data_IF_332419302045
#
_entry.id   IF_332419302045
#
_cell.length_a   1.000
_cell.length_b   1.000
_cell.length_c   1.000
_cell.angle_alpha   90.00
_cell.angle_beta   90.00
_cell.angle_gamma   90.00
#
_symmetry.space_group_name_H-M   'P 1'
#
loop_
_entity.id
_entity.type
_entity.pdbx_description
1 polymer ?
#
# COMPACT_ATOMS: atom_id res chain seq x y z
N UNK A 1 -6.63 -9.32 -0.63
CA UNK A 1 -7.23 -7.83 -0.91
C UNK A 1 -8.75 -7.09 0.22
N UNK A 2 -9.60 -8.40 0.46
CA UNK A 2 -10.73 -7.84 0.95
C UNK A 2 -10.54 -7.57 2.69
N UNK A 3 -10.05 -8.90 3.28
CA UNK A 3 -9.99 -8.69 4.40
C UNK A 3 -9.12 -7.33 5.03
N UNK A 4 -7.78 -6.92 4.40
CA UNK A 4 -6.91 -6.03 4.74
C UNK A 4 -7.53 -4.96 4.52
N UNK A 5 -8.72 -4.60 3.14
CA UNK A 5 -9.33 -3.14 3.13
C UNK A 5 -10.67 -3.30 4.71
N UNK A 6 -11.58 -4.17 4.66
CA UNK A 6 -12.01 -3.96 5.79
C UNK A 6 -11.25 -3.67 6.87
N UNK A 7 -10.13 -4.61 7.70
CA UNK A 7 -9.43 -4.37 8.73
C UNK A 7 -8.86 -2.93 8.29
N UNK A 8 -8.66 -2.40 7.24
CA UNK A 8 -7.71 -1.18 7.51
C UNK A 8 -8.90 0.40 7.29
N UNK A 9 -9.97 -0.67 6.91
CA UNK A 9 -11.02 0.53 7.27
C UNK A 9 -11.63 1.07 8.43
N UNK A 10 -11.69 -0.34 9.26
CA UNK A 10 -11.92 -0.44 10.97
C UNK A 10 -11.17 0.49 11.39
N UNK A 11 -9.75 0.69 11.62
CA UNK A 11 -8.58 0.83 12.17
C UNK A 11 -8.70 2.15 12.00
N UNK A 12 -8.94 2.68 10.33
CA UNK A 12 -9.29 4.38 10.52
C UNK A 12 -10.31 4.91 11.15
N UNK A 13 -11.69 4.15 11.38
CA UNK A 13 -12.68 4.94 11.85
C UNK A 13 -12.81 4.55 13.42
N UNK A 14 -11.61 3.99 14.16
CA UNK A 14 -12.10 3.56 15.49
C UNK A 14 -10.47 4.34 16.01
N UNK A 15 -9.79 4.57 15.33
CA UNK A 15 -8.33 5.59 15.84
C UNK A 15 -8.19 6.98 15.18
N UNK A 16 -7.49 7.49 15.71
CA UNK A 16 -6.55 8.71 14.98
C UNK A 16 -5.70 8.32 13.56
N UNK A 17 -5.72 8.96 13.01
CA UNK A 17 -4.84 8.59 11.38
C UNK A 17 -3.60 8.55 12.00
N UNK A 18 -3.26 9.25 12.66
CA UNK A 18 -1.82 9.69 13.20
C UNK A 18 -1.10 7.93 13.86
N UNK A 19 -2.03 7.97 14.71
CA UNK A 19 -1.53 6.62 15.53
C UNK A 19 -2.39 5.45 14.97
N UNK A 20 -2.78 5.23 13.63
CA UNK A 20 -3.20 4.28 12.64
C UNK A 20 -2.05 4.23 11.60
N UNK A 21 -1.65 5.24 11.23
CA UNK A 21 -0.67 5.18 10.39
C UNK A 21 0.92 4.35 10.70
N UNK A 22 0.94 4.85 11.86
CA UNK A 22 1.83 3.97 12.73
C UNK A 22 2.09 2.93 12.61
N UNK A 23 0.47 2.71 13.53
CA UNK A 23 1.08 0.98 13.98
C UNK A 23 0.83 0.36 12.30
N UNK A 24 0.12 0.93 10.96
CA UNK A 24 0.07 0.49 9.81
C UNK A 24 1.38 0.43 9.28
N UNK A 25 2.27 1.03 9.74
CA UNK A 25 3.96 1.15 9.23
C UNK A 25 4.97 0.12 9.49
N UNK A 26 4.10 -0.47 10.77
CA UNK A 26 5.05 -1.82 11.09
C UNK A 26 4.49 -3.29 9.87
N UNK A 27 4.23 -2.71 8.76
CA UNK A 27 4.54 -3.47 7.47
C UNK A 27 5.39 -3.46 6.94
N UNK A 28 6.41 -2.71 7.22
CA UNK A 28 7.80 -2.87 6.98
C UNK A 28 8.82 -3.72 7.64
N UNK A 29 8.10 -3.87 8.34
CA UNK A 29 8.92 -5.22 9.79
C UNK A 29 8.42 -6.53 9.05
N UNK A 30 6.96 -7.06 9.11
CA UNK A 30 6.14 -7.95 8.41
C UNK A 30 6.95 -8.44 7.11
N UNK A 31 6.68 -7.46 6.05
CA UNK A 31 7.64 -7.90 5.42
C UNK A 31 8.76 -8.44 4.70
N UNK A 32 9.56 -8.16 4.83
CA UNK A 32 11.42 -8.57 5.03
C UNK A 32 10.86 -9.95 5.68
N UNK A 33 10.47 -10.31 6.46
CA UNK A 33 10.06 -11.80 7.57
C UNK A 33 9.22 -12.64 6.60
N UNK A 34 8.03 -12.25 5.96
CA UNK A 34 7.55 -13.12 4.90
C UNK A 34 8.25 -13.32 3.75
N UNK A 35 8.82 -12.11 3.19
CA UNK A 35 9.47 -12.43 2.01
C UNK A 35 10.90 -13.39 2.43
N UNK A 36 11.14 -13.61 3.45
CA UNK A 36 12.14 -14.66 3.58
C UNK A 36 11.59 -15.67 3.65
N UNK A 37 10.68 -15.91 4.51
CA UNK A 37 9.57 -17.24 4.73
C UNK A 37 9.50 -17.73 3.57
N UNK A 38 8.58 -16.91 2.53
CA UNK A 38 7.77 -17.56 1.44
C UNK A 38 8.47 -17.46 0.10
N UNK A 39 9.03 -16.03 -0.74
CA UNK A 39 10.10 -15.91 -1.38
C UNK A 39 11.70 -16.66 -1.45
N UNK A 40 12.07 -16.66 -0.03
CA UNK A 40 13.67 -16.91 -0.15
C UNK A 40 14.24 -16.12 -0.13
N UNK A 41 14.08 -14.56 -0.47
CA UNK A 41 14.99 -13.73 -0.48
C UNK A 41 16.09 -13.09 -0.25
N UNK A 42 17.11 -13.26 -0.21
CA UNK A 42 18.47 -13.06 0.50
C UNK A 42 18.56 -11.68 0.95
N UNK A 43 18.33 -11.30 1.78
CA UNK A 43 18.56 -9.65 1.97
C UNK A 43 20.00 -8.78 2.29
N UNK A 44 20.43 -8.29 1.38
CA UNK A 44 21.73 -7.19 1.46
C UNK A 44 21.58 -5.83 2.70
N UNK A 45 23.28 -5.52 3.30
CA UNK A 45 23.11 -4.64 3.78
C UNK A 45 22.37 -3.53 3.54
N UNK A 46 22.05 -3.59 2.03
CA UNK A 46 21.69 -1.71 1.37
C UNK A 46 19.95 -2.25 1.75
N UNK A 47 19.70 -3.25 1.70
CA UNK A 47 18.46 -3.42 1.94
C UNK A 47 17.57 -3.26 3.18
N UNK A 48 18.40 -3.78 4.26
CA UNK A 48 18.27 -3.01 5.50
C UNK A 48 18.46 -1.49 5.92
N UNK A 49 19.39 -0.66 5.20
CA UNK A 49 19.34 0.56 5.03
C UNK A 49 18.07 1.33 4.60
N UNK A 50 17.76 0.69 3.27
CA UNK A 50 16.46 1.22 2.83
C UNK A 50 15.75 0.86 3.64
N UNK A 51 15.18 0.11 4.08
CA UNK A 51 14.39 -0.48 5.20
C UNK A 51 14.38 0.32 6.65
N UNK A 52 15.52 0.27 7.07
CA UNK A 52 15.02 1.23 8.01
C UNK A 52 15.00 3.23 8.23
N UNK A 53 15.08 3.35 6.70
CA UNK A 53 15.07 4.95 6.12
C UNK A 53 13.48 4.68 5.72
N UNK A 54 12.94 4.14 5.04
CA UNK A 54 11.59 3.60 5.10
C UNK A 54 10.86 3.95 6.67
N UNK A 55 11.32 2.93 7.47
CA UNK A 55 10.13 3.35 8.63
C UNK A 55 10.43 4.41 9.24
N UNK A 56 11.97 5.42 9.40
CA UNK A 56 11.74 6.82 9.63
C UNK A 56 11.06 7.30 9.07
N UNK A 57 11.01 7.37 7.46
CA UNK A 57 9.99 8.23 6.91
C UNK A 57 8.42 8.09 7.40
N UNK A 58 8.40 6.56 7.30
CA UNK A 58 6.97 6.69 7.68
C UNK A 58 6.47 6.87 9.28
N UNK A 59 7.46 6.61 10.28
CA UNK A 59 7.05 7.33 11.62
C UNK A 59 7.30 9.26 11.31
N UNK A 60 8.02 9.50 10.58
CA UNK A 60 7.81 10.93 10.54
C UNK A 60 6.57 11.72 9.50
N UNK A 61 6.03 10.89 9.12
CA UNK A 61 4.63 10.98 8.29
C UNK A 61 3.48 11.30 9.08
N UNK A 62 3.38 11.39 10.61
CA UNK A 62 2.25 11.28 11.38
C UNK A 62 1.49 12.87 11.28
N UNK A 63 1.69 13.32 10.70
CA UNK A 63 0.66 14.56 11.04
C UNK A 63 -0.08 15.00 9.53
N UNK A 64 -0.68 13.96 9.50
CA UNK A 64 -1.65 14.12 8.33
C UNK A 64 -3.14 13.78 8.83
N UNK A 65 -4.25 14.52 8.98
CA UNK A 65 -5.45 13.83 9.17
C UNK A 65 -6.34 13.65 8.06
N UNK A 66 -7.22 12.81 8.26
CA UNK A 66 -8.20 11.90 7.45
C UNK A 66 -9.60 12.44 7.85
N UNK A 67 -10.20 12.93 7.28
CA UNK A 67 -11.21 13.04 6.69
C UNK A 67 -12.21 11.77 7.62
N UNK A 68 -12.86 12.29 8.67
CA UNK A 68 -14.00 11.24 9.31
C UNK A 68 -13.25 10.94 10.29
N UNK A 69 -11.89 11.23 10.66
CA UNK A 69 -11.74 10.05 11.81
C UNK A 69 -12.72 10.58 13.37
N UNK A 70 -12.49 9.77 13.98
CA UNK A 70 -13.59 9.70 15.13
C UNK A 70 -12.92 10.78 16.23
N UNK A 71 -13.97 11.41 16.85
CA UNK A 71 -14.23 12.10 17.86
C UNK A 71 -13.52 11.19 19.18
N UNK A 72 -13.24 12.10 20.52
CA UNK A 72 -12.46 11.44 21.22
C UNK A 72 -13.48 10.04 21.85
N UNK A 73 -14.84 10.28 22.60
CA UNK A 73 -15.91 9.71 22.28
C UNK A 73 -16.32 8.54 21.97
N UNK A 74 -15.67 8.09 20.37
CA UNK A 74 -16.00 7.31 19.51
C UNK A 74 -14.89 6.45 19.80
N UNK A 75 -13.44 6.71 19.87
CA UNK A 75 -12.48 6.21 20.16
C UNK A 75 -12.22 4.68 20.68
N UNK A 76 -11.75 3.72 20.02
CA UNK A 76 -11.76 2.20 20.59
C UNK A 76 -10.20 1.75 20.14
N UNK A 77 -9.11 2.49 20.80
CA UNK A 77 -7.87 2.32 20.96
C UNK A 77 -7.65 0.46 20.68
N UNK A 78 -8.39 -0.17 21.63
CA UNK A 78 -7.56 -1.40 21.79
C UNK A 78 -8.21 -2.14 20.50
N UNK A 79 -9.62 -1.72 19.58
CA UNK A 79 -10.27 -2.91 18.54
C UNK A 79 -9.25 -2.29 17.16
N UNK A 80 -9.49 -0.70 17.19
CA UNK A 80 -8.71 0.17 15.96
C UNK A 80 -7.40 0.02 16.19
N UNK A 81 -6.66 -0.38 17.32
CA UNK A 81 -5.00 -0.90 17.43
C UNK A 81 -4.69 -2.48 16.52
N UNK A 82 -5.36 -3.51 17.23
CA UNK A 82 -5.41 -4.78 16.62
C UNK A 82 -5.79 -4.27 15.16
N UNK A 83 -7.02 -3.93 14.82
CA UNK A 83 -7.76 -3.81 13.06
C UNK A 83 -6.09 -3.02 12.40
N UNK A 84 -5.66 -2.19 12.71
CA UNK A 84 -4.57 -1.78 12.00
C UNK A 84 -3.35 -2.38 12.04
N UNK A 85 -3.43 -3.58 12.65
CA UNK A 85 -1.44 -4.38 13.05
C UNK A 85 -2.40 -5.41 11.92
N UNK A 86 -3.35 -5.91 12.33
CA UNK A 86 -3.61 -6.98 11.43
C UNK A 86 -3.80 -6.43 9.91
N UNK A 87 -4.00 -5.61 9.82
CA UNK A 87 -4.20 -4.98 8.16
C UNK A 87 -2.52 -4.93 7.89
N UNK A 88 -1.93 -3.99 8.65
CA UNK A 88 -0.79 -4.22 7.93
C UNK A 88 0.25 -5.42 7.84
N UNK A 89 0.08 -6.63 8.93
CA UNK A 89 0.28 -7.70 8.95
C UNK A 89 -0.15 -8.14 7.50
N UNK A 90 -1.40 -8.19 7.21
CA UNK A 90 -2.18 -9.22 6.12
C UNK A 90 -2.00 -8.04 4.46
N UNK A 91 -1.15 -6.65 4.72
CA UNK A 91 -0.87 -6.69 3.42
C UNK A 91 0.52 -6.93 2.89
N UNK A 92 1.48 -7.33 3.86
CA UNK A 92 2.93 -7.33 3.89
C UNK A 92 2.62 -8.93 3.49
N UNK A 93 1.47 -9.63 4.14
CA UNK A 93 1.16 -11.27 3.36
C UNK A 93 0.79 -11.06 1.72
N UNK A 94 0.42 -10.21 1.38
CA UNK A 94 -0.14 -9.66 0.22
C UNK A 94 0.90 -10.08 -1.01
N UNK A 95 0.87 -8.94 -0.37
CA UNK A 95 2.44 -8.65 -1.44
C UNK A 95 3.76 -9.76 -1.18
N UNK A 96 3.79 -10.52 -0.52
CA UNK A 96 4.62 -11.26 -0.79
C UNK A 96 3.97 -12.62 -1.70
N UNK A 97 2.63 -12.84 -1.21
CA UNK A 97 1.90 -13.88 -2.00
C UNK A 97 1.76 -13.27 -3.05
N UNK A 98 1.37 -12.30 -3.67
CA UNK A 98 1.88 -11.82 -5.02
C UNK A 98 3.07 -12.24 -5.54
N UNK A 99 4.33 -11.55 -5.04
CA UNK A 99 5.49 -11.87 -5.61
C UNK A 99 5.38 -13.75 -5.88
N UNK A 100 5.17 -14.37 -4.84
CA UNK A 100 5.38 -15.98 -5.44
C UNK A 100 4.48 -16.58 -6.18
N UNK A 101 2.95 -15.48 -6.43
CA UNK A 101 2.32 -16.42 -7.66
C UNK A 101 3.31 -16.13 -9.25
N UNK A 102 3.86 -14.63 -8.94
CA UNK A 102 4.43 -14.59 -10.16
C UNK A 102 5.69 -15.15 -10.64
N UNK A 103 6.79 -15.72 -8.98
CA UNK A 103 7.86 -16.57 -8.68
C UNK A 103 7.70 -17.94 -9.75
N UNK A 104 6.39 -18.50 -8.77
CA UNK A 104 6.19 -19.86 -8.67
C UNK A 104 4.97 -20.11 -9.83
N UNK A 105 4.32 -19.23 -10.28
CA UNK A 105 2.95 -19.98 -11.28
C UNK A 105 3.23 -19.11 -12.75
N UNK A 106 3.78 -17.78 -12.88
CA UNK A 106 3.67 -17.35 -13.82
C UNK A 106 4.98 -17.18 -14.95
N UNK A 107 6.61 -17.40 -13.44
CA UNK A 107 7.55 -17.33 -14.62
C UNK A 107 8.10 -18.63 -14.82
N UNK A 108 8.04 -19.94 -13.67
CA UNK A 108 7.93 -21.18 -14.20
C UNK A 108 6.98 -21.48 -14.98
N UNK A 109 6.22 -21.99 -15.28
CA UNK A 109 5.19 -22.20 -16.56
C UNK A 109 5.16 -21.48 -17.76
N UNK A 110 6.24 -20.11 -17.92
CA UNK A 110 6.70 -19.74 -19.23
C UNK A 110 8.13 -20.24 -19.52
N UNK A 111 9.20 -20.64 -18.07
CA UNK A 111 10.17 -21.43 -18.57
C UNK A 111 9.98 -22.44 -19.61
N UNK A 112 8.71 -23.44 -19.06
CA UNK A 112 8.33 -24.84 -19.35
C UNK A 112 7.92 -24.79 -20.65
N UNK A 113 6.89 -23.28 -21.41
CA UNK A 113 6.67 -23.60 -22.44
C UNK A 113 7.16 -22.46 -23.35
N UNK A 114 8.02 -22.71 -23.92
CA UNK A 114 8.78 -22.19 -24.85
C UNK A 114 8.67 -20.89 -25.73
N UNK A 115 7.15 -20.34 -25.63
CA UNK A 115 6.54 -19.59 -26.71
C UNK A 115 5.87 -18.29 -25.89
N UNK A 116 6.51 -17.82 -24.22
CA UNK A 116 5.87 -16.74 -23.78
C UNK A 116 6.86 -16.07 -23.41
N UNK A 117 7.39 -14.14 -23.23
CA UNK A 117 8.21 -13.81 -22.30
C UNK A 117 6.90 -13.77 -21.35
N UNK A 118 7.03 -13.52 -20.01
CA UNK A 118 6.63 -12.96 -18.52
C UNK A 118 6.12 -11.27 -19.41
N UNK A 119 5.25 -11.02 -19.71
CA UNK A 119 4.61 -9.52 -19.77
C UNK A 119 4.20 -9.06 -19.16
N UNK A 120 4.49 -7.54 -18.94
CA UNK A 120 3.52 -6.91 -18.13
C UNK A 120 1.95 -7.17 -18.12
N UNK A 121 1.92 -7.35 -19.05
CA UNK A 121 0.50 -8.25 -19.34
C UNK A 121 -0.40 -9.30 -17.52
N UNK A 122 0.60 -9.90 -17.20
CA UNK A 122 0.27 -10.76 -16.03
C UNK A 122 0.19 -9.53 -15.35
N UNK A 123 0.74 -8.35 -14.96
CA UNK A 123 -0.09 -7.73 -14.04
C UNK A 123 -0.91 -7.27 -13.67
N UNK A 124 -1.50 -7.02 -15.03
CA UNK A 124 -3.24 -7.05 -15.18
C UNK A 124 -4.06 -7.56 -15.28
N UNK A 125 -3.66 -9.27 -15.28
CA UNK A 125 -4.11 -10.44 -14.78
C UNK A 125 -4.26 -10.65 -13.69
N UNK A 126 -3.32 -10.47 -13.13
CA UNK A 126 -3.45 -10.54 -11.58
C UNK A 126 -4.82 -9.22 -10.91
N UNK A 127 -4.35 -8.41 -10.88
CA UNK A 127 -5.57 -7.08 -10.45
C UNK A 127 -7.02 -7.41 -11.04
N UNK A 128 -6.95 -7.57 -12.45
CA UNK A 128 -8.48 -8.04 -12.58
C UNK A 128 -9.18 -9.16 -12.04
N UNK A 129 -8.53 -10.28 -12.15
CA UNK A 129 -9.04 -12.12 -11.09
C UNK A 129 -9.35 -11.49 -9.60
N UNK A 130 -8.20 -10.54 -8.83
CA UNK A 130 -8.24 -10.54 -7.22
C UNK A 130 -9.27 -9.35 -7.40
N UNK A 131 -9.54 -8.31 -8.46
CA UNK A 131 -10.77 -7.14 -8.20
C UNK A 131 -11.58 -8.37 -8.61
N UNK A 132 -11.98 -8.79 -9.67
CA UNK A 132 -13.15 -9.14 -9.39
C UNK A 132 -13.46 -10.18 -8.45
N UNK A 133 -13.08 -11.21 -7.96
CA UNK A 133 -13.16 -11.88 -6.69
C UNK A 133 -13.64 -10.96 -5.14
N UNK A 134 -12.57 -9.83 -5.46
CA UNK A 134 -12.72 -8.99 -4.17
C UNK A 134 -14.53 -8.36 -4.25
N UNK A 135 -14.60 -7.64 -5.32
CA UNK A 135 -15.77 -7.54 -5.79
C UNK A 135 -16.70 -8.48 -5.41
N UNK A 136 -17.22 -9.46 -5.62
CA UNK A 136 -17.82 -10.16 -5.75
C UNK A 136 -18.01 -10.53 -3.67
N UNK A 137 -16.89 -10.58 -3.56
CA UNK A 137 -17.07 -10.90 -2.08
C UNK A 137 -17.58 -9.73 -1.51
N UNK A 138 -17.09 -8.49 -1.62
CA UNK A 138 -17.91 -7.42 -1.33
C UNK A 138 -19.14 -6.91 -1.18
N UNK A 139 -19.67 -7.67 -2.33
CA UNK A 139 -21.30 -7.29 -2.88
C UNK A 139 -22.05 -8.10 -2.20
N UNK A 140 -21.29 -9.80 -1.98
CA UNK A 140 -22.24 -10.81 -1.29
C UNK A 140 -22.15 -10.24 0.30
N UNK A 141 -20.82 -9.89 0.84
CA UNK A 141 -20.60 -9.01 2.20
C UNK A 141 -22.02 -7.82 2.49
N UNK A 142 -22.07 -6.81 1.83
CA UNK A 142 -22.85 -6.14 1.82
C UNK A 142 -24.48 -6.56 1.70
N UNK A 143 -24.92 -7.13 1.06
CA UNK A 143 -26.00 -7.44 0.87
C UNK A 143 -26.03 -8.51 2.28
N UNK A 144 -25.76 -9.06 2.43
CA UNK A 144 -25.48 -9.99 3.86
C UNK A 144 -25.43 -9.13 5.20
N UNK A 145 -24.56 -7.95 5.04
CA UNK A 145 -24.96 -7.03 6.36
C UNK A 145 -26.27 -6.43 6.17
N UNK A 146 -27.10 -6.02 5.39
CA UNK A 146 -27.79 -5.35 5.10
C UNK A 146 -27.72 -3.64 5.07
N UNK A 147 -26.62 -3.76 4.82
CA UNK A 147 -25.77 -2.08 4.46
C UNK A 147 -26.56 -1.12 3.39
N UNK A 148 -27.16 -1.82 2.23
CA UNK A 148 -27.62 -1.44 0.99
C UNK A 148 -28.35 0.02 1.39
N UNK A 149 -29.11 0.03 2.48
CA UNK A 149 -30.30 1.57 2.79
C UNK A 149 -29.07 2.73 3.54
N UNK A 150 -27.96 2.17 4.01
CA UNK A 150 -27.11 2.96 4.94
C UNK A 150 -26.38 4.06 3.74
N UNK A 151 -26.56 2.92 2.70
CA UNK A 151 -25.57 3.69 1.62
C UNK A 151 -26.49 4.57 0.34
N UNK A 152 -27.27 4.02 0.18
CA UNK A 152 -28.30 5.40 -0.20
C UNK A 152 -28.75 6.18 0.39
N UNK A 153 -28.78 5.61 1.86
CA UNK A 153 -29.22 7.47 2.32
C UNK A 153 -27.55 8.04 2.74
N UNK A 154 -26.45 7.88 2.71
CA UNK A 154 -25.47 8.77 2.57
C UNK A 154 -25.21 9.01 1.51
N UNK A 155 -25.14 8.39 0.34
CA UNK A 155 -25.77 8.95 -0.85
C UNK A 155 -26.81 10.16 -1.14
N UNK A 156 -28.04 10.25 -0.38
CA UNK A 156 -28.35 11.56 -0.11
C UNK A 156 -28.51 12.47 0.58
N UNK A 157 -27.55 12.40 1.73
CA UNK A 157 -27.25 13.41 2.71
C UNK A 157 -25.95 13.92 2.38
N UNK A 158 -25.14 13.37 0.92
CA UNK A 158 -24.30 14.13 0.53
C UNK A 158 -23.92 15.72 0.44
N UNK A 159 -23.20 16.45 0.95
CA UNK A 159 -23.85 17.72 1.30
C UNK A 159 -23.12 18.41 -0.03
N UNK A 160 -22.99 17.38 -1.20
CA UNK A 160 -22.83 18.40 -2.81
C UNK A 160 -23.62 17.62 -3.50
N UNK A 161 -24.60 17.19 -3.45
CA UNK A 161 -25.42 15.87 -3.62
C UNK A 161 -25.31 14.74 -4.42
N UNK A 162 -26.12 13.80 -5.17
CA UNK A 162 -26.01 12.21 -5.40
C UNK A 162 -24.52 12.37 -6.47
N UNK A 163 -24.86 13.48 -7.40
CA UNK A 163 -23.99 13.28 -8.62
C UNK A 163 -22.54 13.60 -8.19
N UNK A 164 -22.45 14.54 -7.08
CA UNK A 164 -21.04 14.48 -6.64
C UNK A 164 -20.80 13.56 -5.99
N UNK A 165 -21.37 12.84 -5.47
CA UNK A 165 -20.89 11.57 -4.28
C UNK A 165 -20.22 10.68 -5.43
N UNK A 166 -21.47 10.12 -6.54
CA UNK A 166 -20.70 9.29 -7.74
C UNK A 166 -19.79 9.70 -8.15
N UNK A 167 -19.42 10.66 -8.00
CA UNK A 167 -17.87 11.47 -8.88
C UNK A 167 -17.01 11.01 -8.05
N UNK A 168 -16.68 11.16 -7.00
CA UNK A 168 -15.74 11.22 -5.72
C UNK A 168 -15.62 9.76 -5.41
N UNK A 169 -16.72 8.89 -5.59
CA UNK A 169 -16.47 7.61 -5.48
C UNK A 169 -16.32 6.80 -6.72
N UNK A 170 -16.21 7.23 -7.93
CA UNK A 170 -15.61 7.04 -8.80
C UNK A 170 -14.01 7.03 -8.85
N UNK A 171 -13.90 8.58 -8.92
CA UNK A 171 -12.23 9.19 -8.65
C UNK A 171 -11.88 8.39 -8.03
N UNK A 172 -12.25 8.23 -6.59
CA UNK A 172 -11.44 7.26 -5.48
C UNK A 172 -11.13 5.80 -6.07
N UNK A 173 -12.00 5.13 -6.46
CA UNK A 173 -11.67 3.75 -7.02
C UNK A 173 -10.61 3.92 -8.58
N UNK A 174 -10.69 4.97 -9.52
CA UNK A 174 -10.01 4.65 -9.99
C UNK A 174 -8.40 5.35 -9.61
N UNK A 175 -8.48 5.86 -8.79
CA UNK A 175 -6.94 6.01 -8.33
C UNK A 175 -6.48 4.92 -7.16
N UNK A 176 -7.43 4.17 -7.02
CA UNK A 176 -6.82 2.73 -5.53
C UNK A 176 -6.55 1.87 -6.90
N UNK A 177 -6.96 1.91 -8.20
CA UNK A 177 -6.27 0.92 -9.26
C UNK A 177 -5.37 1.57 -10.08
N UNK A 178 -4.85 3.02 -9.40
CA UNK A 178 -3.75 2.96 -10.17
C UNK A 178 -2.49 2.64 -9.46
N UNK A 179 -2.91 2.98 -7.97
CA UNK A 179 -1.93 3.10 -7.01
C UNK A 179 -1.64 1.19 -6.58
N UNK A 180 -2.86 0.36 -6.96
CA UNK A 180 -2.50 -1.20 -7.23
C UNK A 180 -1.88 -1.58 -8.16
N UNK A 181 -1.97 -0.95 -9.36
CA UNK A 181 -0.87 -1.07 -10.94
C UNK A 181 0.59 -1.15 -10.33
N UNK A 182 0.86 0.41 -10.00
CA UNK A 182 2.26 0.95 -9.54
C UNK A 182 2.71 -0.70 -8.54
N UNK A 183 2.01 -0.87 -7.18
CA UNK A 183 2.02 -1.99 -6.30
C UNK A 183 2.87 -3.23 -6.87
N UNK A 184 2.03 -3.64 -7.57
CA UNK A 184 1.88 -5.27 -8.03
C UNK A 184 2.75 -5.10 -9.17
N UNK A 185 3.25 -3.85 -9.85
CA UNK A 185 3.72 -4.05 -11.06
C UNK A 185 5.48 -3.47 -10.44
N UNK A 186 5.20 -2.90 -9.42
CA UNK A 186 7.23 -2.89 -8.77
C UNK A 186 7.09 -4.57 -8.04
N UNK A 187 6.14 -5.23 -7.50
CA UNK A 187 6.13 -6.35 -7.10
C UNK A 187 6.93 -7.16 -8.28
N UNK A 188 6.24 -7.28 -9.22
CA UNK A 188 6.68 -7.77 -10.33
C UNK A 188 7.92 -7.69 -11.15
N UNK A 189 8.68 -5.92 -11.45
CA UNK A 189 9.40 -5.91 -12.54
C UNK A 189 10.75 -6.30 -10.95
N UNK A 190 10.63 -5.58 -9.81
CA UNK A 190 11.96 -6.11 -8.07
C UNK A 190 11.13 -7.12 -7.74
N UNK A 191 10.35 -6.82 -6.58
CA UNK A 191 10.12 -7.33 -5.17
C UNK A 191 8.96 -7.13 -4.45
N UNK A 192 8.28 -7.27 -3.47
CA UNK A 192 7.76 -7.46 -2.38
C UNK A 192 7.81 -6.45 -1.47
N UNK A 193 9.08 -6.11 -1.30
CA UNK A 193 10.20 -5.59 0.04
C UNK A 193 10.19 -4.47 -0.71
N UNK A 194 10.92 -4.05 -2.22
CA UNK A 194 10.39 -3.07 -2.90
C UNK A 194 9.63 -2.31 -3.13
N UNK A 195 8.49 -3.02 -3.46
CA UNK A 195 7.22 -2.49 -3.12
C UNK A 195 6.38 -1.81 -1.99
N UNK A 196 6.75 -2.58 -0.71
CA UNK A 196 6.40 -2.04 0.33
C UNK A 196 6.84 -0.55 0.67
N UNK A 197 8.72 -0.43 0.68
CA UNK A 197 9.21 0.45 0.88
C UNK A 197 8.72 1.49 -0.33
N UNK A 198 8.55 1.62 -1.20
CA UNK A 198 8.09 2.47 -2.06
C UNK A 198 6.54 2.53 -1.61
N UNK A 199 5.41 2.24 -1.41
CA UNK A 199 4.52 2.64 -0.71
C UNK A 199 4.80 3.47 0.60
N UNK A 200 5.45 3.20 1.31
CA UNK A 200 5.55 4.41 2.85
C UNK A 200 6.13 4.95 2.19
N UNK A 201 7.17 5.50 1.43
CA UNK A 201 7.72 6.58 1.28
C UNK A 201 7.15 7.39 0.16
N UNK A 202 6.05 7.15 -0.46
CA UNK A 202 5.35 7.72 -1.14
C UNK A 202 4.47 8.64 -0.58
N UNK A 203 3.94 8.28 1.13
CA UNK A 203 3.15 9.22 1.87
C UNK A 203 3.69 10.36 1.85
N UNK A 204 4.94 10.64 2.24
CA UNK A 204 4.92 12.43 2.59
C UNK A 204 5.21 12.84 1.14
N UNK A 205 4.80 12.51 -0.19
CA UNK A 205 5.11 12.71 -1.40
C UNK A 205 3.22 13.31 -1.41
N UNK A 206 2.49 12.61 -1.44
CA UNK A 206 1.12 12.73 -1.07
C UNK A 206 0.74 13.92 -0.46
N UNK A 207 1.34 13.56 0.85
CA UNK A 207 0.93 14.88 1.76
C UNK A 207 1.22 16.09 1.19
N UNK A 208 2.71 16.41 0.65
CA UNK A 208 2.76 17.54 0.09
C UNK A 208 2.34 18.12 -1.16
N UNK A 209 1.74 16.92 -2.17
CA UNK A 209 1.06 17.46 -3.33
C UNK A 209 -0.45 17.89 -2.87
N UNK A 210 -1.04 17.30 -1.46
CA UNK A 210 -2.02 17.78 -0.77
C UNK A 210 -2.40 19.39 -0.90
N UNK A 211 -1.10 19.56 0.06
CA UNK A 211 -0.72 20.93 0.23
C UNK A 211 -0.98 21.68 -0.72
N UNK A 212 -0.34 21.64 -1.80
CA UNK A 212 -0.20 22.44 -3.43
C UNK A 212 -1.06 22.47 -3.87
N UNK A 213 -1.94 21.35 -4.04
CA UNK A 213 -3.32 20.95 -5.26
C UNK A 213 -4.07 21.93 -4.03
N UNK A 214 -4.45 21.69 -2.98
CA UNK A 214 -5.76 22.31 -2.22
C UNK A 214 -5.40 23.54 -1.77
N UNK A 215 -4.51 23.97 -1.31
CA UNK A 215 -4.19 25.41 -0.93
C UNK A 215 -4.50 25.79 0.54
N UNK A 216 -4.00 24.22 1.32
CA UNK A 216 -4.34 24.35 3.10
C UNK A 216 -3.23 24.96 3.68
N UNK A 217 -3.22 26.53 3.24
CA UNK A 217 -2.44 27.35 4.04
C UNK A 217 -2.59 27.50 5.54
N UNK A 218 -3.21 26.64 6.07
CA UNK A 218 -3.00 26.84 7.58
C UNK A 218 -2.37 25.31 8.32
N UNK A 219 -1.86 24.31 7.31
CA UNK A 219 -1.17 23.86 8.00
C UNK A 219 0.64 23.56 7.59
N UNK A 220 0.99 24.77 8.10
CA UNK A 220 2.73 24.79 8.43
C UNK A 220 2.97 23.55 8.41
N UNK A 221 3.63 24.20 6.84
CA UNK A 221 4.89 22.81 6.54
C UNK A 221 6.10 22.68 7.73
N UNK A 222 5.81 21.60 8.10
CA UNK A 222 6.49 21.02 9.62
C UNK A 222 7.70 20.72 9.27
N UNK A 223 8.61 20.50 9.98
CA UNK A 223 10.14 20.32 9.85
C UNK A 223 9.92 18.75 10.14
N UNK A 224 8.87 17.95 10.50
CA UNK A 224 8.85 16.65 10.53
C UNK A 224 8.45 15.89 9.21
N UNK A 225 8.04 16.90 8.50
CA UNK A 225 7.34 16.83 6.86
C UNK A 225 8.43 17.09 5.99
N UNK A 226 9.58 18.05 6.10
CA UNK A 226 11.07 18.08 5.29
C UNK A 226 11.63 16.80 5.72
N UNK A 227 11.76 16.65 6.86
CA UNK A 227 12.96 15.55 7.10
C UNK A 227 12.29 14.20 6.73
N UNK A 228 10.87 13.67 6.24
CA UNK A 228 10.62 12.86 5.96
C UNK A 228 10.66 12.66 4.23
N UNK A 229 10.32 13.53 3.79
CA UNK A 229 10.79 13.68 2.31
C UNK A 229 12.40 13.44 1.99
N UNK A 230 13.27 13.77 2.67
CA UNK A 230 15.06 13.50 2.71
C UNK A 230 14.83 11.98 3.38
N UNK A 231 14.21 11.78 4.47
CA UNK A 231 14.07 10.35 4.43
C UNK A 231 13.81 9.39 3.18
N UNK A 232 12.48 9.40 2.62
CA UNK A 232 11.89 8.77 1.55
C UNK A 232 13.02 8.53 0.21
N UNK A 233 14.03 9.82 -0.34
CA UNK A 233 14.53 10.34 -1.09
C UNK A 233 15.89 9.01 -0.65
N UNK A 234 16.25 9.55 0.33
CA UNK A 234 17.39 8.26 0.81
C UNK A 234 17.19 6.81 0.56
N UNK A 235 15.94 6.55 1.27
CA UNK A 235 15.40 5.06 1.37
C UNK A 235 15.43 4.84 -0.34
N UNK A 236 14.98 5.21 -0.83
CA UNK A 236 14.76 5.04 -2.44
C UNK A 236 16.18 4.90 -3.13
N UNK A 237 16.66 6.05 -2.54
CA UNK A 237 18.40 6.03 -3.55
C UNK A 237 19.19 4.72 -3.12
N UNK A 238 19.07 4.23 -1.57
CA UNK A 238 19.90 3.31 -0.87
C UNK A 238 19.19 1.94 -1.51
N UNK A 239 17.90 1.48 -2.10
CA UNK A 239 17.85 0.56 -3.21
C UNK A 239 18.02 0.34 -4.26
N UNK A 240 18.12 1.88 -5.22
CA UNK A 240 18.41 1.72 -6.36
C UNK A 240 19.82 1.40 -6.49
N UNK A 241 20.65 2.01 -5.83
CA UNK A 241 22.16 1.49 -5.24
C UNK A 241 22.27 0.20 -5.14
N UNK A 242 21.74 -0.80 -4.68
CA UNK A 242 22.06 -1.81 -4.43
C UNK A 242 21.20 -2.60 -5.32
N UNK A 243 20.61 -1.97 -6.42
CA UNK A 243 20.14 -2.35 -7.90
C UNK A 243 20.83 -2.66 -9.00
N UNK A 244 21.99 -1.50 -8.89
CA UNK A 244 22.69 -0.75 -9.86
C UNK A 244 24.26 -1.70 -9.57
N UNK A 245 24.51 -1.82 -7.92
CA UNK A 245 25.55 -2.71 -7.86
C UNK A 245 25.17 -4.04 -8.49
N UNK A 246 23.97 -4.97 -7.51
CA UNK A 246 23.88 -6.14 -7.84
C UNK A 246 23.69 -6.88 -9.51
N UNK A 247 23.16 -5.48 -10.53
CA UNK A 247 23.37 -5.86 -11.74
C UNK A 247 24.61 -5.97 -12.82
N UNK A 248 25.58 -4.81 -11.83
CA UNK A 248 27.15 -4.61 -11.91
C UNK A 248 27.68 -6.23 -11.53
N UNK A 249 27.71 -6.74 -10.61
CA UNK A 249 28.12 -7.95 -10.27
C UNK A 249 27.45 -8.79 -11.27
N UNK A 250 26.88 -9.09 -11.95
CA UNK A 250 26.43 -10.33 -12.77
C UNK A 250 26.97 -10.24 -13.89
N UNK A 251 26.96 -8.68 -13.91
CA UNK A 251 27.76 -8.38 -15.63
C UNK A 251 29.13 -8.83 -15.75
N UNK A 252 29.95 -8.96 -14.56
CA UNK A 252 31.72 -9.28 -14.37
C UNK A 252 31.16 -10.93 -14.42
N UNK A 253 30.23 -11.51 -13.67
CA UNK A 253 30.13 -13.03 -13.34
C UNK A 253 30.20 -13.34 -15.09
N UNK A 254 29.20 -12.86 -15.94
CA UNK A 254 29.09 -13.29 -17.34
C UNK A 254 29.94 -13.37 -18.46
N UNK A 255 31.14 -12.21 -17.97
CA UNK A 255 32.29 -12.16 -18.71
C UNK A 255 33.25 -12.77 -18.55
#
# INVERSE_FOLDING_TARGET
>A
MTVQARLSAMGKLEIPFGVFTLIYTTQLFFTPIFARLVNKIKFNRWVVISLALAIATGALTLSSAFGGEPDEAEENYARGSWAALFAGVCFSLLLCNIQNVFDNYIFKRTESSTTRKPSFASVFEVIIFSSLAATIISVAGLLIAGEQDDLKREMNEFSKGKGAYVMAMVGQAVSWQVYWVGIVGLVFSVSSVLSNVISVVTWPIVSVLVVIFFNFMDDEFDVFKGVALITAVLSAAAYFFRLHKENRDNDVIAN
#
